data_IF_973515287643
#
_entry.id   IF_973515287643
#
_cell.length_a   1.000
_cell.length_b   1.000
_cell.length_c   1.000
_cell.angle_alpha   90.00
_cell.angle_beta   90.00
_cell.angle_gamma   90.00
#
_symmetry.space_group_name_H-M   'P 1'
#
loop_
_entity.id
_entity.type
_entity.pdbx_description
1 polymer ?
#
# COMPACT_ATOMS: atom_id res chain seq x y z
N UNK A 1 -27.01 -17.15 14.13
CA UNK A 1 -26.52 -17.01 12.78
C UNK A 1 -25.84 -15.58 11.85
N UNK A 2 -24.94 -14.94 12.83
CA UNK A 2 -24.58 -13.61 11.56
C UNK A 2 -24.02 -14.09 10.75
N UNK A 3 -24.52 -14.22 9.43
CA UNK A 3 -24.32 -14.37 7.99
C UNK A 3 -23.13 -13.08 7.88
N UNK A 4 -22.38 -13.45 7.34
CA UNK A 4 -20.84 -12.94 7.24
C UNK A 4 -21.20 -11.88 6.19
N UNK A 5 -21.55 -10.45 6.47
CA UNK A 5 -21.74 -9.42 5.27
C UNK A 5 -20.89 -9.51 4.33
N UNK A 6 -20.92 -9.84 3.16
CA UNK A 6 -20.40 -9.50 2.08
C UNK A 6 -19.91 -8.49 1.76
N UNK A 7 -18.84 -7.83 2.40
CA UNK A 7 -18.43 -6.77 2.51
C UNK A 7 -17.41 -6.81 0.97
N UNK A 8 -17.55 -5.90 -0.24
CA UNK A 8 -17.66 -5.78 -1.46
C UNK A 8 -16.76 -4.88 -2.09
N UNK A 9 -15.37 -6.35 -1.68
CA UNK A 9 -14.29 -5.95 -1.58
C UNK A 9 -13.49 -6.10 -3.15
N UNK A 10 -12.78 -5.07 -3.61
CA UNK A 10 -11.99 -5.58 -4.67
C UNK A 10 -10.63 -6.41 -4.35
N UNK A 11 -10.44 -7.21 -5.06
CA UNK A 11 -8.94 -7.76 -4.87
C UNK A 11 -8.03 -6.87 -5.81
N UNK A 12 -6.85 -6.32 -5.11
CA UNK A 12 -5.53 -5.91 -6.16
C UNK A 12 -4.79 -6.53 -6.17
N UNK A 13 -3.75 -7.21 -7.25
CA UNK A 13 -2.84 -7.73 -7.39
C UNK A 13 -1.51 -6.85 -8.00
N UNK A 14 -0.81 -7.22 -7.16
CA UNK A 14 0.46 -6.35 -7.84
C UNK A 14 1.85 -6.81 -7.84
N UNK A 15 2.88 -6.73 -8.64
CA UNK A 15 4.13 -7.21 -8.40
C UNK A 15 4.90 -6.43 -7.89
N UNK A 16 5.91 -6.61 -6.70
CA UNK A 16 6.11 -5.63 -5.70
C UNK A 16 7.20 -6.36 -5.47
N UNK A 17 8.36 -5.77 -4.63
CA UNK A 17 9.44 -6.58 -4.42
C UNK A 17 9.06 -7.16 -2.85
N UNK A 18 10.03 -8.29 -2.34
CA UNK A 18 9.93 -9.24 -1.50
C UNK A 18 9.84 -8.35 -0.26
N UNK A 19 9.00 -8.45 0.85
CA UNK A 19 8.52 -7.66 2.17
C UNK A 19 8.01 -6.57 1.70
N UNK A 20 7.24 -6.03 0.25
CA UNK A 20 6.87 -4.96 0.50
C UNK A 20 5.59 -4.43 1.29
N UNK A 21 4.74 -6.35 1.11
CA UNK A 21 3.74 -6.29 1.72
C UNK A 21 3.77 -5.69 3.27
N UNK A 22 4.93 -6.66 4.00
CA UNK A 22 5.13 -6.89 5.34
C UNK A 22 5.40 -5.38 5.98
N UNK A 23 5.72 -4.29 5.32
CA UNK A 23 6.47 -3.09 5.79
C UNK A 23 5.10 -2.10 5.37
N UNK A 24 4.22 -2.70 4.19
CA UNK A 24 2.88 -2.14 4.30
C UNK A 24 1.93 -2.07 5.20
N UNK A 25 2.31 -3.12 5.56
CA UNK A 25 1.22 -3.68 6.80
C UNK A 25 2.09 -2.60 7.99
N UNK A 26 3.31 -2.41 8.53
CA UNK A 26 3.85 -1.95 9.45
C UNK A 26 3.36 -0.39 9.24
N UNK A 27 3.60 0.11 7.79
CA UNK A 27 3.01 1.41 7.86
C UNK A 27 1.36 1.79 8.40
N UNK A 28 0.53 1.03 7.94
CA UNK A 28 -1.35 1.22 7.85
C UNK A 28 -1.25 1.01 9.96
N UNK A 29 -0.40 -0.08 10.10
CA UNK A 29 -0.69 -0.20 11.68
C UNK A 29 -0.12 1.35 12.23
N UNK A 30 1.44 1.84 12.09
CA UNK A 30 1.61 3.23 12.56
C UNK A 30 0.81 4.66 12.33
N UNK A 31 0.23 4.34 11.39
CA UNK A 31 -0.86 5.15 11.23
C UNK A 31 -2.18 5.15 11.65
N UNK A 32 -2.41 3.58 11.90
CA UNK A 32 -3.73 3.79 12.52
C UNK A 32 -4.66 3.09 11.72
N UNK A 33 -4.11 2.86 10.28
CA UNK A 33 -4.89 1.50 9.65
C UNK A 33 -4.95 0.24 9.82
N UNK A 34 -5.62 -0.29 11.15
CA UNK A 34 -5.52 -1.68 11.36
C UNK A 34 -6.63 -2.04 11.24
N UNK A 35 -6.77 -3.31 11.61
CA UNK A 35 -7.91 -4.23 11.55
C UNK A 35 -7.21 -5.81 12.52
N UNK A 36 -8.15 -6.15 13.31
CA UNK A 36 -7.53 -7.35 14.21
C UNK A 36 -6.23 -7.14 15.10
N UNK A 37 -6.04 -5.59 15.21
CA UNK A 37 -4.70 -5.80 15.68
C UNK A 37 -3.24 -6.08 14.70
N UNK A 38 -3.46 -5.79 13.57
CA UNK A 38 -2.68 -5.55 12.40
C UNK A 38 -2.57 -4.46 11.97
N UNK A 39 -1.91 -3.93 10.76
CA UNK A 39 -2.57 -3.18 9.91
C UNK A 39 -2.83 -4.04 8.64
N UNK A 40 -3.72 -2.84 8.14
CA UNK A 40 -5.00 -3.01 7.19
C UNK A 40 -4.12 -2.63 5.65
N UNK A 41 -3.30 -3.14 5.03
CA UNK A 41 -2.84 -2.70 3.84
C UNK A 41 -3.97 -1.95 2.89
N UNK A 42 -5.04 -2.73 2.65
CA UNK A 42 -6.15 -2.12 2.25
C UNK A 42 -6.71 -0.93 2.38
N UNK A 43 -6.91 -0.87 3.32
CA UNK A 43 -7.23 0.81 4.06
C UNK A 43 -6.42 1.49 3.96
N UNK A 44 -5.39 1.33 4.46
CA UNK A 44 -4.07 2.08 3.70
C UNK A 44 -3.73 2.27 2.33
N UNK A 45 -4.61 1.83 1.26
CA UNK A 45 -4.36 2.06 -0.01
C UNK A 45 -5.24 2.82 -0.20
N UNK A 46 -6.96 2.31 -0.05
CA UNK A 46 -7.81 2.96 -0.09
C UNK A 46 -7.66 4.90 0.17
N UNK A 47 -6.89 4.72 1.65
CA UNK A 47 -7.00 6.33 1.87
C UNK A 47 -6.03 7.35 0.88
N UNK A 48 -4.88 6.74 0.27
CA UNK A 48 -3.95 6.97 -0.24
C UNK A 48 -5.09 7.10 -1.22
N UNK A 49 -5.89 6.30 -2.00
CA UNK A 49 -6.39 6.70 -3.21
C UNK A 49 -7.61 7.89 -3.26
N UNK A 50 -7.84 7.60 -1.84
CA UNK A 50 -9.13 8.76 -1.61
C UNK A 50 -8.45 10.12 -1.33
N UNK A 51 -6.85 10.43 -1.26
CA UNK A 51 -6.38 11.82 -1.17
C UNK A 51 -6.67 12.07 0.90
N UNK A 52 -7.14 10.94 1.33
CA UNK A 52 -6.83 11.04 2.75
C UNK A 52 -5.55 11.18 3.75
N UNK A 53 -4.89 10.23 2.98
CA UNK A 53 -3.12 10.07 3.17
C UNK A 53 -2.42 11.16 2.12
N UNK A 54 -1.33 11.81 2.37
CA UNK A 54 -1.02 12.93 1.77
C UNK A 54 0.56 11.95 1.84
N UNK A 55 1.17 11.58 0.92
CA UNK A 55 2.36 10.64 0.71
C UNK A 55 3.39 11.82 0.10
N UNK A 56 4.37 12.03 0.52
CA UNK A 56 4.83 13.02 -0.18
C UNK A 56 6.80 12.02 -0.22
N UNK A 57 6.65 11.55 -1.70
CA UNK A 57 7.43 10.78 -2.56
C UNK A 57 8.76 11.94 -2.73
N UNK A 58 9.93 11.00 -1.96
CA UNK A 58 11.34 11.44 -2.42
C UNK A 58 11.94 10.97 -2.90
N UNK A 59 12.19 10.46 -4.58
CA UNK A 59 11.66 9.52 -5.45
C UNK A 59 13.47 10.91 -5.78
N UNK A 60 14.35 10.37 -5.49
CA UNK A 60 15.79 11.10 -6.27
C UNK A 60 15.95 10.37 -7.39
N UNK A 61 15.73 11.16 -8.38
CA UNK A 61 15.85 10.49 -10.05
C UNK A 61 17.37 10.36 -10.20
N UNK A 62 18.06 9.34 -9.62
CA UNK A 62 19.66 9.39 -10.17
C UNK A 62 19.36 7.40 -11.18
N UNK A 63 18.45 7.94 -12.21
CA UNK A 63 18.15 6.99 -13.23
C UNK A 63 18.15 7.94 -14.82
N UNK A 64 18.77 9.02 -14.98
CA UNK A 64 18.94 9.67 -15.97
C UNK A 64 20.27 9.29 -16.89
N UNK A 65 20.37 8.39 -17.18
CA UNK A 65 21.14 8.30 -18.26
C UNK A 65 22.37 7.02 -17.76
N UNK A 66 21.29 5.56 -18.57
CA UNK A 66 22.09 4.94 -19.36
C UNK A 66 21.49 4.62 -20.82
N UNK A 67 21.82 5.66 -21.85
CA UNK A 67 22.04 5.66 -23.08
C UNK A 67 22.82 4.96 -23.37
N UNK A 68 22.00 3.73 -23.62
CA UNK A 68 23.05 2.63 -24.40
C UNK A 68 23.22 3.20 -26.00
N UNK A 69 24.77 3.97 -25.67
CA UNK A 69 25.48 3.73 -27.07
C UNK A 69 26.23 2.59 -27.09
N UNK A 70 25.91 1.68 -27.83
CA UNK A 70 26.69 0.74 -28.62
C UNK A 70 26.59 0.91 -30.31
#
# INVERSE_FOLDING_TARGET
MAGRKKLDRVNLHARVERGTGDKLKQIAHLLGYSYNNEGSTGQLLDAIALGELILIATKNRSDVGKSGLK
#
